data_IF_229152769190
#
_entry.id   IF_229152769190
#
_cell.length_a   1.000
_cell.length_b   1.000
_cell.length_c   1.000
_cell.angle_alpha   90.00
_cell.angle_beta   90.00
_cell.angle_gamma   90.00
#
_symmetry.space_group_name_H-M   'P 1'
#
loop_
_entity.id
_entity.type
_entity.pdbx_description
1 polymer ?
#
# COMPACT_ATOMS: atom_id res chain seq x y z
N UNK A 1 40.45 -29.19 -8.64
CA UNK A 1 39.96 -27.77 -8.10
C UNK A 1 38.53 -27.85 -8.21
N UNK A 2 37.82 -28.14 -6.88
CA UNK A 2 37.28 -27.04 -6.38
C UNK A 2 36.37 -26.35 -6.48
N UNK A 3 35.12 -26.09 -6.47
CA UNK A 3 34.28 -26.68 -4.86
C UNK A 3 33.09 -25.78 -4.81
N UNK A 4 32.16 -27.16 -5.20
CA UNK A 4 30.11 -26.05 -3.61
C UNK A 4 30.16 -25.34 -4.63
N UNK A 5 28.81 -25.72 -5.47
CA UNK A 5 27.42 -25.02 -4.90
C UNK A 5 26.98 -24.22 -4.19
N UNK A 6 26.40 -22.94 -4.81
CA UNK A 6 25.86 -21.89 -3.95
C UNK A 6 24.27 -22.11 -3.30
N UNK A 7 24.37 -22.01 -2.23
CA UNK A 7 23.69 -22.47 -1.61
C UNK A 7 23.06 -21.67 -0.37
N UNK A 8 23.32 -20.18 -0.01
CA UNK A 8 23.79 -19.67 1.30
C UNK A 8 23.06 -17.97 1.33
N UNK A 9 22.98 -17.27 0.29
CA UNK A 9 22.66 -16.21 -0.08
C UNK A 9 21.13 -15.50 -0.26
N UNK A 10 20.28 -16.54 -0.01
CA UNK A 10 18.60 -16.06 0.05
C UNK A 10 17.89 -16.30 0.99
N UNK A 11 18.64 -16.73 2.17
CA UNK A 11 17.84 -17.30 3.37
C UNK A 11 17.36 -16.02 4.42
N UNK A 12 18.26 -14.66 3.43
CA UNK A 12 17.75 -13.96 4.71
C UNK A 12 16.61 -12.87 4.12
N UNK A 13 15.57 -13.02 3.11
CA UNK A 13 14.94 -12.28 3.03
C UNK A 13 13.33 -12.64 3.48
N UNK A 14 13.39 -13.77 3.52
CA UNK A 14 12.25 -14.43 4.14
C UNK A 14 11.84 -14.07 5.58
N UNK A 15 12.66 -14.59 6.55
CA UNK A 15 12.62 -13.86 7.90
C UNK A 15 12.33 -12.65 8.09
N UNK A 16 11.86 -11.76 7.53
CA UNK A 16 11.54 -10.58 7.48
C UNK A 16 9.53 -10.09 7.05
N UNK A 17 9.21 -11.31 6.64
CA UNK A 17 8.14 -11.76 5.97
C UNK A 17 7.22 -12.66 7.39
N UNK A 18 8.05 -13.41 7.40
CA UNK A 18 7.47 -14.82 8.10
C UNK A 18 6.84 -14.34 9.65
N UNK A 19 6.35 -13.26 9.92
CA UNK A 19 5.58 -12.33 11.03
C UNK A 19 4.01 -12.06 10.61
N UNK A 20 4.11 -11.93 9.21
CA UNK A 20 2.50 -11.31 8.72
C UNK A 20 1.30 -12.44 8.36
N UNK A 21 0.56 -12.96 9.28
CA UNK A 21 -0.23 -13.88 9.04
C UNK A 21 -1.67 -13.20 8.96
N UNK A 22 -2.08 -12.23 8.42
CA UNK A 22 -2.99 -11.65 7.53
C UNK A 22 -2.82 -9.84 7.61
N UNK A 23 -3.42 -9.80 6.95
CA UNK A 23 -3.27 -8.65 6.26
C UNK A 23 -4.44 -8.09 5.66
N UNK A 24 -4.82 -6.85 5.95
CA UNK A 24 -6.23 -6.46 4.77
C UNK A 24 -5.80 -4.91 5.21
N UNK A 25 -5.83 -4.21 4.04
CA UNK A 25 -5.77 -3.02 3.20
C UNK A 25 -7.12 -1.99 3.04
N UNK A 26 -7.11 -0.82 3.43
CA UNK A 26 -8.33 -0.30 3.51
C UNK A 26 -7.71 1.01 2.56
N UNK A 27 -8.41 1.39 1.42
CA UNK A 27 -7.89 2.80 0.87
C UNK A 27 -9.67 3.84 1.13
N UNK A 28 -9.17 4.88 1.70
CA UNK A 28 -9.86 5.95 2.12
C UNK A 28 -9.31 7.37 1.42
N UNK A 29 -9.85 7.38 0.08
CA UNK A 29 -9.39 8.96 -0.69
C UNK A 29 -7.73 9.03 -0.07
N UNK A 30 -7.15 9.99 0.22
CA UNK A 30 -5.94 10.24 0.70
C UNK A 30 -5.02 9.43 1.50
N UNK A 31 -5.63 8.44 3.03
CA UNK A 31 -5.48 7.56 3.47
C UNK A 31 -5.86 6.17 3.03
N UNK A 32 -4.29 5.60 3.34
CA UNK A 32 -4.69 3.60 3.29
C UNK A 32 -4.24 3.44 4.81
N UNK A 33 -5.19 2.29 5.12
CA UNK A 33 -5.49 1.97 6.46
C UNK A 33 -4.74 0.09 6.26
N UNK A 34 -3.74 -0.18 7.03
CA UNK A 34 -3.16 -1.25 6.91
C UNK A 34 -3.30 -1.91 8.20
N UNK A 35 -4.11 -2.87 8.24
CA UNK A 35 -4.04 -3.89 9.27
C UNK A 35 -3.65 -5.41 8.87
N UNK A 36 -2.60 -5.45 10.02
CA UNK A 36 -1.73 -6.35 9.93
C UNK A 36 -1.74 -7.27 11.23
N UNK A 37 -1.95 -8.67 10.83
CA UNK A 37 -1.86 -9.45 12.27
C UNK A 37 -0.58 -9.94 12.40
N UNK A 38 0.12 -10.26 13.39
CA UNK A 38 1.65 -10.39 13.46
C UNK A 38 1.71 -11.24 14.71
N UNK A 39 2.50 -12.38 15.15
CA UNK A 39 2.99 -13.28 15.91
C UNK A 39 3.82 -12.55 16.90
N UNK A 40 4.10 -12.87 18.22
CA UNK A 40 5.16 -12.54 19.09
C UNK A 40 6.12 -14.03 18.92
N UNK A 41 7.09 -13.93 19.65
CA UNK A 41 8.18 -15.15 20.16
C UNK A 41 7.23 -15.93 20.77
N UNK A 42 6.23 -16.14 21.10
CA UNK A 42 5.50 -16.61 22.20
C UNK A 42 4.49 -17.16 21.46
N UNK A 43 3.85 -16.92 20.20
CA UNK A 43 3.20 -17.45 18.88
C UNK A 43 1.69 -16.69 19.55
N UNK A 44 1.79 -15.71 20.36
CA UNK A 44 0.40 -14.99 20.28
C UNK A 44 0.24 -13.69 19.58
N UNK A 45 -0.96 -13.53 19.12
CA UNK A 45 -1.34 -12.55 17.62
C UNK A 45 -1.57 -11.24 18.42
N UNK A 46 -1.19 -10.56 17.84
CA UNK A 46 -1.37 -9.03 18.07
C UNK A 46 -1.74 -8.45 16.63
N UNK A 47 -1.87 -7.33 16.44
CA UNK A 47 -2.78 -6.29 16.02
C UNK A 47 -1.57 -4.94 15.11
N UNK A 48 -1.28 -4.87 14.28
CA UNK A 48 -1.01 -3.61 13.77
C UNK A 48 -1.66 -2.54 12.97
N UNK A 49 -2.42 -1.48 13.13
CA UNK A 49 -3.01 -0.61 12.94
C UNK A 49 -2.07 0.49 11.94
N UNK A 50 -1.44 0.73 10.58
CA UNK A 50 -0.65 1.86 10.40
C UNK A 50 -1.94 2.55 8.99
N UNK A 51 -2.00 3.69 9.94
CA UNK A 51 -2.68 4.97 8.73
C UNK A 51 -1.09 5.68 8.01
N UNK A 52 -1.33 5.51 6.62
CA UNK A 52 -0.36 6.23 5.76
C UNK A 52 -1.47 7.10 5.30
N UNK A 53 -1.24 8.40 5.06
CA UNK A 53 -1.60 9.43 4.47
C UNK A 53 -0.83 10.06 3.75
N UNK A 54 -1.09 10.69 2.45
CA UNK A 54 -0.15 11.09 1.48
C UNK A 54 -0.26 12.66 1.47
N UNK A 55 1.01 13.28 1.52
CA UNK A 55 1.32 14.68 1.83
C UNK A 55 1.96 14.77 0.66
N UNK A 56 1.65 16.34 0.29
CA UNK A 56 1.67 17.08 -0.77
C UNK A 56 2.40 18.19 -0.23
N UNK A 57 4.42 18.18 -0.47
CA UNK A 57 4.74 19.45 -0.13
C UNK A 57 4.87 20.71 -1.11
N UNK A 58 4.80 21.99 -0.84
CA UNK A 58 4.59 22.99 -1.10
C UNK A 58 6.04 23.32 -2.33
N UNK A 59 7.01 21.91 -2.78
CA UNK A 59 8.06 22.13 -3.54
C UNK A 59 7.45 20.74 -4.83
N UNK A 60 5.87 20.37 -4.59
CA UNK A 60 5.79 19.28 -5.59
C UNK A 60 6.17 17.97 -5.52
N UNK A 61 6.68 18.14 -3.54
CA UNK A 61 7.60 16.55 -3.41
C UNK A 61 6.27 16.15 -2.87
N UNK A 62 6.00 14.95 -3.28
CA UNK A 62 4.62 14.29 -1.99
C UNK A 62 5.36 13.38 -1.17
N UNK A 63 5.09 13.05 0.03
CA UNK A 63 5.63 12.09 1.28
C UNK A 63 4.21 11.47 1.34
N UNK A 64 4.89 10.12 2.55
CA UNK A 64 3.84 9.50 3.05
C UNK A 64 4.04 10.25 4.65
N UNK A 65 3.40 10.36 5.48
CA UNK A 65 2.91 10.03 6.83
C UNK A 65 2.17 9.16 7.15
N UNK A 66 2.89 8.68 8.10
CA UNK A 66 2.47 6.85 8.89
C UNK A 66 2.47 7.19 10.14
N UNK A 67 1.34 6.78 10.66
CA UNK A 67 0.71 6.54 11.92
C UNK A 67 0.52 5.52 12.42
N UNK A 68 1.34 4.78 13.24
CA UNK A 68 1.22 3.35 13.52
C UNK A 68 0.86 2.98 15.01
N UNK A 69 -0.51 1.70 15.47
CA UNK A 69 -0.54 1.33 16.36
C UNK A 69 -0.69 -0.10 16.85
N UNK A 70 -0.03 -0.22 18.08
CA UNK A 70 0.35 -1.80 18.17
C UNK A 70 -0.90 -1.58 19.38
N UNK A 71 -1.77 -3.42 19.24
CA UNK A 71 -2.81 -3.60 19.81
C UNK A 71 -2.52 -4.74 20.28
N UNK A 72 -2.76 -5.22 21.73
CA UNK A 72 -2.19 -6.88 22.16
C UNK A 72 -3.42 -7.22 22.69
N UNK A 73 -3.54 -8.16 22.64
CA UNK A 73 -4.94 -8.85 22.79
C UNK A 73 -5.37 -8.92 23.97
N UNK A 74 -5.10 -8.41 25.62
CA UNK A 74 -5.02 -8.05 26.35
C UNK A 74 -6.37 -6.68 26.07
N UNK A 75 -5.97 -5.72 25.23
CA UNK A 75 -6.79 -4.71 25.33
C UNK A 75 -7.90 -4.88 24.33
N UNK A 76 -8.19 -5.68 23.01
CA UNK A 76 -8.71 -6.31 22.21
C UNK A 76 -9.98 -5.67 22.45
N UNK A 77 -10.82 -6.08 23.56
CA UNK A 77 -12.14 -5.97 23.43
C UNK A 77 -12.29 -4.77 23.85
N UNK A 78 -11.82 -3.92 25.12
CA UNK A 78 -11.88 -2.72 25.52
C UNK A 78 -12.00 -1.97 24.38
N UNK A 79 -10.98 -2.12 23.25
CA UNK A 79 -10.57 -1.04 22.39
C UNK A 79 -11.66 -1.24 21.15
N UNK A 80 -12.30 -2.05 21.20
CA UNK A 80 -12.99 -2.22 19.82
C UNK A 80 -14.22 -1.91 20.25
N UNK A 81 -14.58 -2.17 22.07
CA UNK A 81 -15.83 -1.54 21.91
C UNK A 81 -16.30 0.18 22.02
N UNK A 82 -15.06 0.38 22.70
CA UNK A 82 -15.11 1.75 22.78
C UNK A 82 -14.65 2.73 21.32
N UNK A 83 -14.53 1.60 20.82
CA UNK A 83 -14.41 2.71 19.29
C UNK A 83 -15.48 2.31 18.57
N UNK A 84 -16.82 1.23 18.74
CA UNK A 84 -17.44 1.30 18.63
C UNK A 84 -18.67 2.26 19.35
N UNK A 85 -18.66 2.27 20.39
CA UNK A 85 -19.36 3.19 20.99
C UNK A 85 -19.13 4.84 20.79
N UNK A 86 -17.38 4.75 20.50
CA UNK A 86 -17.08 6.39 20.24
C UNK A 86 -18.02 6.68 18.28
N UNK A 87 -17.84 5.74 17.60
CA UNK A 87 -18.00 5.77 16.39
C UNK A 87 -19.88 5.88 15.97
N UNK A 88 -20.45 5.14 16.75
CA UNK A 88 -21.83 5.28 17.05
C UNK A 88 -22.26 6.61 17.49
N UNK A 89 -21.80 7.07 18.55
CA UNK A 89 -21.92 8.07 18.82
C UNK A 89 -21.93 9.47 17.77
N UNK A 90 -20.97 9.23 16.86
CA UNK A 90 -20.65 10.07 15.99
C UNK A 90 -21.84 10.01 15.05
N UNK A 91 -22.32 8.65 14.78
CA UNK A 91 -23.62 8.52 13.48
C UNK A 91 -24.58 9.32 14.13
N UNK A 92 -24.96 8.90 15.53
CA UNK A 92 -26.07 9.50 16.18
C UNK A 92 -26.33 11.38 15.89
N UNK A 93 -24.90 11.76 16.26
CA UNK A 93 -25.21 13.25 16.32
C UNK A 93 -24.57 13.83 14.93
N UNK A 94 -24.23 13.14 14.06
CA UNK A 94 -24.16 13.54 12.70
C UNK A 94 -23.99 12.25 11.43
N UNK A 95 -25.76 11.95 11.25
CA UNK A 95 -25.84 11.17 10.23
C UNK A 95 -25.36 11.64 9.00
N UNK A 96 -24.22 11.19 8.40
CA UNK A 96 -23.74 11.67 6.98
C UNK A 96 -24.83 10.98 5.99
N UNK A 97 -25.41 11.80 4.95
CA UNK A 97 -25.71 11.49 4.01
C UNK A 97 -24.43 10.87 2.75
N UNK A 98 -24.70 9.06 3.31
CA UNK A 98 -23.80 8.51 2.18
C UNK A 98 -23.74 8.84 0.71
N UNK A 99 -23.27 10.12 0.35
CA UNK A 99 -22.81 9.76 -1.09
C UNK A 99 -21.61 8.55 -1.64
N UNK A 100 -21.82 7.61 -2.05
CA UNK A 100 -20.80 7.13 -2.62
C UNK A 100 -19.81 7.88 -3.69
N UNK A 101 -18.68 8.20 -3.21
CA UNK A 101 -17.46 8.30 -4.00
C UNK A 101 -17.14 7.64 -5.01
N UNK A 102 -17.93 7.19 -6.19
CA UNK A 102 -17.74 6.33 -7.23
C UNK A 102 -17.60 7.35 -7.96
N UNK A 103 -16.36 8.51 -8.28
CA UNK A 103 -16.22 9.25 -9.42
C UNK A 103 -14.89 9.05 -9.40
N UNK A 104 -14.48 7.98 -10.59
CA UNK A 104 -13.73 7.69 -11.52
C UNK A 104 -13.46 8.93 -12.84
N UNK A 105 -12.63 10.02 -11.83
CA UNK A 105 -12.29 11.32 -12.93
C UNK A 105 -11.19 10.42 -13.44
N UNK A 106 -10.90 10.01 -14.59
CA UNK A 106 -10.11 9.67 -15.72
C UNK A 106 -9.65 11.21 -15.76
N UNK A 107 -8.27 11.34 -15.41
CA UNK A 107 -7.67 12.37 -16.26
C UNK A 107 -6.51 12.27 -17.32
N UNK A 108 -7.51 11.97 -18.33
CA UNK A 108 -7.21 11.95 -20.01
C UNK A 108 -7.24 13.42 -20.26
N UNK A 109 -5.51 14.05 -20.69
CA UNK A 109 -5.40 15.11 -20.83
C UNK A 109 -4.34 15.99 -20.52
N UNK A 110 -2.96 15.85 -21.30
CA UNK A 110 -2.93 15.92 -22.91
C UNK A 110 -1.13 15.60 -23.27
N UNK A 111 -0.51 14.85 -23.66
CA UNK A 111 0.62 15.21 -24.24
C UNK A 111 0.63 15.83 -25.47
N UNK A 112 1.24 16.90 -25.59
CA UNK A 112 1.10 17.69 -27.03
C UNK A 112 2.39 17.53 -27.92
N UNK A 113 1.92 16.47 -28.99
CA UNK A 113 2.57 16.07 -30.25
C UNK A 113 3.74 17.01 -30.52
N UNK A 114 4.98 16.63 -30.49
CA UNK A 114 5.75 16.78 -31.80
C UNK A 114 6.98 15.81 -32.03
N UNK A 115 6.70 15.62 -32.96
CA UNK A 115 7.32 14.53 -34.05
C UNK A 115 8.76 13.60 -33.87
N UNK A 116 8.58 11.96 -34.21
CA UNK A 116 9.33 11.47 -35.57
C UNK A 116 9.30 10.47 -35.23
N UNK A 117 9.66 9.24 -36.50
CA UNK A 117 8.68 8.13 -36.64
C UNK A 117 9.67 7.35 -36.30
N UNK A 118 9.67 5.89 -35.51
CA UNK A 118 10.53 4.81 -35.57
C UNK A 118 9.84 4.11 -36.71
N UNK A 119 10.89 3.91 -37.58
CA UNK A 119 11.52 2.71 -38.35
C UNK A 119 12.58 1.90 -38.44
N UNK A 120 12.62 0.87 -37.32
CA UNK A 120 13.72 -0.33 -37.30
C UNK A 120 14.28 -0.39 -38.81
N UNK A 121 15.53 -0.49 -38.83
CA UNK A 121 16.19 -0.99 -40.06
C UNK A 121 16.51 -2.22 -40.41
N UNK A 122 15.34 -3.14 -41.12
CA UNK A 122 16.48 -4.46 -41.22
C UNK A 122 15.03 -4.82 -42.57
N UNK A 123 15.53 -4.33 -43.84
CA UNK A 123 15.89 -5.13 -44.98
C UNK A 123 16.66 -3.99 -46.24
N UNK A 124 18.17 -5.10 -46.56
CA UNK A 124 19.12 -4.51 -47.64
C UNK A 124 18.41 -5.00 -48.66
N UNK A 125 18.01 -4.48 -49.87
CA UNK A 125 17.98 -5.13 -51.44
C UNK A 125 18.86 -3.79 -51.61
N UNK A 126 19.87 -4.76 -52.77
CA UNK A 126 20.54 -3.58 -53.68
C UNK A 126 19.89 -4.18 -54.71
N UNK A 127 19.16 -3.28 -55.48
CA UNK A 127 19.11 -3.52 -57.08
C UNK A 127 18.88 -2.04 -58.03
N UNK A 128 19.44 -1.89 -58.60
CA UNK A 128 19.62 -1.06 -60.01
C UNK A 128 20.53 0.66 -59.54
N UNK A 129 21.50 0.83 -60.36
CA UNK A 129 21.95 2.30 -60.35
C UNK A 129 22.68 3.02 -59.97
#
# INVERSE_FOLDING_TARGET
MESAESKEGIKQIDSKFKQEIHSKVVRAGKRTYFFDVKSTRNDEYYLTITESKKRYGDNGKFGYEKHKIFLYKEDFEKFIDSLKDVVDYIYEKQPEEIVPEVAEKEVTEEVVEESEPVKDYTSVEFEDI
#
